data_IF_064493062651
#
_entry.id   IF_064493062651
#
_cell.length_a   1.000
_cell.length_b   1.000
_cell.length_c   1.000
_cell.angle_alpha   90.00
_cell.angle_beta   90.00
_cell.angle_gamma   90.00
#
_symmetry.space_group_name_H-M   'P 1'
#
loop_
_entity.id
_entity.type
_entity.pdbx_description
1 polymer ?
#
# COMPACT_ATOMS: atom_id res chain seq x y z
N UNK A 1 -21.52 6.56 53.00
CA UNK A 1 -20.37 4.90 53.05
C UNK A 1 -19.31 5.33 52.28
N UNK A 2 -17.82 5.04 53.01
CA UNK A 2 -16.65 5.22 52.30
C UNK A 2 -16.24 4.17 51.92
N UNK A 3 -14.99 4.56 51.40
CA UNK A 3 -14.45 3.57 49.79
C UNK A 3 -14.39 2.12 50.35
N UNK A 4 -13.64 1.72 51.26
CA UNK A 4 -13.86 0.74 52.45
C UNK A 4 -14.61 -0.10 51.85
N UNK A 5 -15.84 0.72 53.02
CA UNK A 5 -17.44 0.06 53.19
C UNK A 5 -17.96 -0.65 51.90
N UNK A 6 -17.58 0.42 50.68
CA UNK A 6 -18.38 0.18 49.33
C UNK A 6 -17.53 -1.29 49.13
N UNK A 7 -16.15 -1.41 48.94
CA UNK A 7 -14.98 -2.22 48.38
C UNK A 7 -15.46 -3.79 49.23
N UNK A 8 -15.96 -3.35 50.16
CA UNK A 8 -16.08 -4.96 51.39
C UNK A 8 -17.68 -5.41 50.60
N UNK A 9 -18.72 -4.43 50.61
CA UNK A 9 -19.82 -4.69 50.34
C UNK A 9 -20.10 -5.60 48.78
N UNK A 10 -18.59 -4.75 47.49
CA UNK A 10 -18.65 -5.11 46.32
C UNK A 10 -18.43 -6.98 46.48
N UNK A 11 -17.39 -7.11 47.35
CA UNK A 11 -16.54 -8.27 47.51
C UNK A 11 -17.79 -9.28 47.53
N UNK A 12 -18.61 -9.07 49.24
CA UNK A 12 -19.65 -9.66 49.65
C UNK A 12 -20.51 -10.50 48.22
N UNK A 13 -20.88 -8.83 47.41
CA UNK A 13 -22.26 -9.62 46.52
C UNK A 13 -21.70 -10.40 45.75
N UNK A 14 -20.03 -10.07 45.25
CA UNK A 14 -19.24 -11.10 44.61
C UNK A 14 -19.24 -12.71 44.78
N UNK A 15 -18.85 -12.49 45.89
CA UNK A 15 -18.65 -13.92 46.81
C UNK A 15 -20.14 -14.67 46.83
N UNK A 16 -21.53 -13.86 46.85
CA UNK A 16 -22.66 -14.31 46.93
C UNK A 16 -23.13 -14.44 45.18
N UNK A 17 -22.23 -14.78 44.25
CA UNK A 17 -22.30 -14.96 43.23
C UNK A 17 -23.24 -14.33 42.10
N UNK A 18 -23.17 -12.50 42.52
CA UNK A 18 -23.83 -11.65 41.95
C UNK A 18 -22.61 -11.39 40.94
N UNK A 19 -22.94 -11.63 39.53
CA UNK A 19 -21.56 -11.54 38.58
C UNK A 19 -22.07 -10.56 37.38
N UNK A 20 -23.35 -9.40 37.65
CA UNK A 20 -23.79 -8.72 36.81
C UNK A 20 -23.04 -7.00 37.65
N UNK A 21 -22.31 -6.04 36.99
CA UNK A 21 -22.64 -5.11 38.10
C UNK A 21 -23.53 -3.85 37.91
N UNK A 22 -24.50 -4.21 37.43
CA UNK A 22 -25.85 -3.40 37.28
C UNK A 22 -26.34 -3.81 38.47
N UNK A 23 -26.52 -4.78 38.91
CA UNK A 23 -27.15 -5.29 39.88
C UNK A 23 -26.49 -5.76 41.18
N UNK A 24 -25.22 -5.16 41.50
CA UNK A 24 -24.10 -4.78 42.11
C UNK A 24 -24.45 -3.08 42.59
N UNK A 25 -24.63 -2.54 41.75
CA UNK A 25 -24.72 -1.28 41.73
C UNK A 25 -26.33 -0.38 42.29
N UNK A 26 -26.82 -1.32 42.06
CA UNK A 26 -28.43 -1.12 42.36
C UNK A 26 -28.61 -1.47 44.13
N UNK A 27 -27.87 -2.24 44.37
CA UNK A 27 -27.51 -2.81 46.36
C UNK A 27 -27.02 -1.46 46.76
N UNK A 28 -26.01 -0.67 45.95
CA UNK A 28 -25.19 0.25 46.44
C UNK A 28 -25.67 1.56 45.94
N UNK A 29 -26.45 2.01 45.65
CA UNK A 29 -27.20 3.41 44.54
C UNK A 29 -25.88 3.76 43.89
N UNK A 30 -25.31 2.82 43.07
CA UNK A 30 -24.18 3.69 42.44
C UNK A 30 -24.17 2.84 41.08
N UNK A 31 -23.50 3.59 39.65
CA UNK A 31 -23.74 3.09 38.13
C UNK A 31 -22.78 1.96 37.98
N UNK A 32 -22.87 1.35 37.34
CA UNK A 32 -22.25 -0.09 37.39
C UNK A 32 -20.86 0.30 36.98
N UNK A 33 -20.68 1.79 35.55
CA UNK A 33 -19.65 2.01 35.91
C UNK A 33 -18.53 2.31 36.61
N UNK A 34 -18.88 2.83 38.30
CA UNK A 34 -18.33 3.32 38.94
C UNK A 34 -18.15 2.02 39.87
N UNK A 35 -19.01 0.54 40.10
CA UNK A 35 -18.10 -0.58 40.49
C UNK A 35 -17.49 -0.95 40.04
N UNK A 36 -17.64 -1.30 38.72
CA UNK A 36 -15.87 -1.70 37.87
C UNK A 36 -14.86 -0.84 37.81
N UNK A 37 -14.92 0.39 38.17
CA UNK A 37 -13.88 1.28 38.35
C UNK A 37 -13.25 0.89 39.86
N UNK A 38 -14.13 0.83 40.74
CA UNK A 38 -13.66 0.33 42.03
C UNK A 38 -13.21 -1.16 42.36
N UNK A 39 -13.85 -1.76 41.48
CA UNK A 39 -12.93 -3.01 41.26
C UNK A 39 -11.36 -3.36 40.58
N UNK A 40 -11.20 -2.53 39.55
CA UNK A 40 -9.97 -2.15 39.05
C UNK A 40 -8.81 -1.74 39.94
N UNK A 41 -9.42 -0.16 40.55
CA UNK A 41 -8.61 0.76 41.60
C UNK A 41 -7.90 -0.40 42.85
N UNK A 42 -9.26 -1.24 43.21
CA UNK A 42 -8.89 -2.38 44.67
C UNK A 42 -8.15 -3.70 44.19
N UNK A 43 -8.02 -4.05 42.78
CA UNK A 43 -7.39 -5.22 42.37
C UNK A 43 -8.58 -6.63 42.41
N UNK A 44 -10.66 -6.47 42.45
CA UNK A 44 -10.98 -7.19 42.93
C UNK A 44 -10.64 -8.40 41.68
N UNK A 45 -11.26 -9.35 41.96
CA UNK A 45 -11.34 -10.66 40.87
C UNK A 45 -12.65 -10.34 40.29
N UNK A 46 -12.73 -10.13 39.28
CA UNK A 46 -14.76 -9.83 38.85
C UNK A 46 -15.10 -11.08 38.05
N UNK A 47 -15.82 -11.76 38.01
CA UNK A 47 -16.44 -12.73 37.37
C UNK A 47 -17.14 -12.30 35.93
N UNK A 48 -17.73 -10.80 35.92
CA UNK A 48 -17.49 -10.10 34.58
C UNK A 48 -16.81 -9.63 34.07
N UNK A 49 -16.33 -10.59 32.49
CA UNK A 49 -15.69 -9.64 32.14
C UNK A 49 -16.13 -8.51 31.51
N UNK A 50 -15.07 -7.65 31.32
CA UNK A 50 -15.24 -6.29 31.09
C UNK A 50 -15.55 -5.72 30.03
N UNK A 51 -16.55 -5.73 29.09
CA UNK A 51 -16.41 -5.59 27.70
C UNK A 51 -15.84 -4.14 27.61
N UNK A 52 -14.51 -4.21 27.01
CA UNK A 52 -14.29 -3.04 26.68
C UNK A 52 -15.79 -1.85 25.94
N UNK A 53 -16.32 -2.33 25.44
CA UNK A 53 -17.08 -1.29 24.81
C UNK A 53 -18.56 -0.82 25.33
N UNK A 54 -18.59 -1.54 26.54
CA UNK A 54 -20.02 -1.01 27.21
C UNK A 54 -19.56 0.14 28.49
N UNK A 55 -17.99 0.69 28.03
CA UNK A 55 -17.95 1.81 29.43
C UNK A 55 -17.47 3.43 28.87
N UNK A 56 -18.25 3.76 27.48
CA UNK A 56 -18.59 4.98 26.80
C UNK A 56 -20.24 5.12 27.57
N UNK A 57 -20.42 5.49 28.14
CA UNK A 57 -22.09 6.47 28.16
C UNK A 57 -21.77 7.33 27.08
N UNK A 58 -22.81 6.88 26.19
CA UNK A 58 -22.44 7.59 24.82
C UNK A 58 -23.08 8.74 25.12
N UNK A 59 -22.30 10.47 25.30
CA UNK A 59 -22.84 11.28 24.59
C UNK A 59 -23.77 11.31 23.92
N UNK A 60 -24.78 11.85 23.88
CA UNK A 60 -25.53 11.73 22.39
C UNK A 60 -24.87 13.20 21.97
N UNK A 61 -24.51 12.68 20.64
CA UNK A 61 -23.41 13.48 19.79
C UNK A 61 -24.49 14.24 18.86
N UNK A 62 -25.74 14.89 18.50
CA UNK A 62 -26.67 14.95 17.82
C UNK A 62 -25.62 15.27 16.36
N UNK A 63 -24.38 15.66 16.08
CA UNK A 63 -23.70 16.17 14.72
C UNK A 63 -23.37 14.59 14.04
N UNK A 64 -22.80 13.63 15.28
CA UNK A 64 -22.62 12.57 14.86
C UNK A 64 -23.83 11.43 14.36
N UNK A 65 -24.63 12.25 14.75
CA UNK A 65 -25.81 11.29 14.69
C UNK A 65 -26.52 11.81 13.46
N UNK A 66 -26.45 13.04 13.48
CA UNK A 66 -26.85 13.17 11.94
C UNK A 66 -26.39 12.80 10.36
N UNK A 67 -24.87 12.96 10.73
CA UNK A 67 -24.18 12.11 9.87
C UNK A 67 -24.09 10.61 9.46
N UNK A 68 -24.49 10.08 10.52
CA UNK A 68 -24.73 8.57 10.75
C UNK A 68 -26.00 8.71 9.82
N UNK A 69 -27.32 9.48 10.13
CA UNK A 69 -28.40 9.30 9.40
C UNK A 69 -28.71 9.26 8.01
N UNK A 70 -27.52 10.33 7.55
CA UNK A 70 -27.29 10.72 6.31
C UNK A 70 -25.81 9.34 5.61
N UNK A 71 -26.16 8.48 6.28
CA UNK A 71 -25.09 7.39 5.67
C UNK A 71 -23.85 7.69 5.48
N UNK A 72 -23.38 8.59 6.16
CA UNK A 72 -22.16 9.16 5.32
C UNK A 72 -21.08 8.24 5.41
N UNK A 73 -19.80 8.20 5.07
CA UNK A 73 -18.68 7.09 5.30
C UNK A 73 -17.67 7.51 6.51
N UNK A 74 -17.37 6.45 6.84
CA UNK A 74 -16.53 6.72 8.25
C UNK A 74 -15.22 8.36 8.05
N UNK A 75 -14.30 7.98 7.29
CA UNK A 75 -13.66 8.67 6.82
C UNK A 75 -13.61 10.41 6.06
N UNK A 76 -15.41 10.33 5.98
CA UNK A 76 -15.73 11.93 5.39
C UNK A 76 -16.32 12.27 7.21
N UNK A 77 -16.97 11.94 8.10
CA UNK A 77 -17.67 12.14 9.04
C UNK A 77 -15.91 11.93 10.07
N UNK A 78 -15.12 11.61 10.22
CA UNK A 78 -13.55 11.57 10.26
C UNK A 78 -13.06 13.36 10.19
N UNK A 79 -13.60 13.51 9.19
CA UNK A 79 -12.83 14.50 8.09
C UNK A 79 -13.40 16.01 8.88
N UNK A 80 -14.51 15.69 8.89
CA UNK A 80 -15.84 16.61 8.89
C UNK A 80 -16.19 17.38 10.38
N UNK A 81 -15.83 16.24 11.39
CA UNK A 81 -15.58 16.33 12.53
C UNK A 81 -14.53 16.67 13.29
N UNK A 82 -13.72 16.86 12.94
CA UNK A 82 -12.18 16.79 13.00
C UNK A 82 -11.94 15.67 14.30
N UNK A 83 -12.06 14.72 13.58
CA UNK A 83 -11.84 13.29 14.38
C UNK A 83 -11.13 12.30 13.74
N UNK A 84 -10.92 11.38 14.69
CA UNK A 84 -10.09 10.06 13.75
C UNK A 84 -11.65 8.90 13.32
N UNK A 85 -11.28 8.43 12.29
CA UNK A 85 -11.83 7.48 11.72
C UNK A 85 -11.93 5.87 12.81
N UNK A 86 -11.23 5.75 13.89
CA UNK A 86 -11.77 4.80 14.86
C UNK A 86 -12.38 5.49 15.38
N UNK A 87 -12.29 6.49 16.18
CA UNK A 87 -13.52 7.43 17.20
C UNK A 87 -14.81 7.25 16.58
N UNK A 88 -15.16 7.55 15.38
CA UNK A 88 -16.34 7.36 14.49
C UNK A 88 -16.95 5.93 14.88
N UNK A 89 -15.93 5.11 14.32
CA UNK A 89 -16.42 3.47 14.68
C UNK A 89 -16.75 2.95 15.92
N UNK A 90 -15.56 2.97 17.24
CA UNK A 90 -16.43 3.31 18.33
C UNK A 90 -17.39 4.11 18.76
N UNK A 91 -17.51 4.86 18.56
CA UNK A 91 -19.36 5.94 18.58
C UNK A 91 -20.67 5.01 18.11
N UNK A 92 -20.14 4.68 16.64
CA UNK A 92 -21.42 3.92 15.80
C UNK A 92 -21.50 2.28 16.60
N UNK A 93 -20.81 1.74 17.47
CA UNK A 93 -21.14 0.91 18.24
C UNK A 93 -21.61 0.56 19.32
N UNK A 94 -21.14 1.60 20.05
CA UNK A 94 -21.35 1.96 21.49
C UNK A 94 -22.98 2.42 21.12
N UNK A 95 -23.30 3.56 20.63
CA UNK A 95 -24.63 3.99 20.48
C UNK A 95 -25.62 2.95 19.47
N UNK A 96 -25.15 1.84 18.91
CA UNK A 96 -25.76 0.74 18.63
C UNK A 96 -26.58 1.05 17.36
N UNK A 97 -26.03 2.35 16.66
CA UNK A 97 -26.36 2.63 15.01
C UNK A 97 -25.92 2.12 14.03
N UNK A 98 -24.31 0.85 14.01
CA UNK A 98 -23.92 0.78 13.75
C UNK A 98 -24.27 -0.46 12.60
N UNK A 99 -25.46 -0.80 12.46
CA UNK A 99 -26.20 -2.39 11.81
C UNK A 99 -27.06 -1.32 10.75
N UNK A 100 -27.69 -0.45 11.36
CA UNK A 100 -28.80 1.17 10.68
C UNK A 100 -28.18 1.50 9.66
N UNK A 101 -26.77 2.08 10.26
CA UNK A 101 -25.62 2.36 9.19
C UNK A 101 -25.04 1.74 8.01
N UNK A 102 -24.62 0.56 8.27
CA UNK A 102 -23.84 -0.26 7.75
C UNK A 102 -25.12 -1.06 6.43
N UNK A 103 -26.51 -1.21 6.92
CA UNK A 103 -27.17 -1.39 5.80
C UNK A 103 -27.54 -0.02 5.08
N UNK A 104 -28.08 1.53 5.46
CA UNK A 104 -28.29 2.15 4.55
C UNK A 104 -27.30 2.84 3.80
N UNK A 105 -25.68 2.28 4.16
CA UNK A 105 -24.69 2.54 3.36
C UNK A 105 -24.48 1.92 2.30
N UNK A 106 -24.63 0.70 2.72
CA UNK A 106 -24.90 -0.27 1.08
C UNK A 106 -26.07 -0.33 0.25
N UNK A 107 -27.29 0.71 0.76
CA UNK A 107 -28.38 1.13 -0.68
C UNK A 107 -27.81 2.01 -0.69
N UNK A 108 -27.07 3.38 -0.18
CA UNK A 108 -26.32 4.85 -0.90
C UNK A 108 -25.40 4.32 -1.59
N UNK A 109 -24.98 2.83 -1.49
CA UNK A 109 -23.65 2.71 -2.70
C UNK A 109 -24.26 2.27 -3.99
N UNK A 110 -25.29 1.55 -4.10
CA UNK A 110 -26.14 1.02 -4.78
C UNK A 110 -26.92 2.41 -5.57
N UNK A 111 -27.42 3.03 -4.93
CA UNK A 111 -28.03 4.13 -5.95
C UNK A 111 -27.38 5.27 -5.94
N UNK A 112 -25.97 5.48 -6.13
CA UNK A 112 -24.90 6.09 -6.15
C UNK A 112 -24.45 5.58 -7.72
N UNK A 113 -24.35 4.19 -7.38
CA UNK A 113 -23.80 3.20 -8.61
C UNK A 113 -24.98 3.10 -9.74
N UNK A 114 -25.99 3.06 -9.19
CA UNK A 114 -27.33 3.15 -10.73
C UNK A 114 -26.98 5.06 -11.15
N UNK A 115 -26.77 5.63 -10.14
CA UNK A 115 -27.24 7.16 -10.56
C UNK A 115 -25.72 7.24 -11.61
N UNK A 116 -24.36 6.81 -11.44
CA UNK A 116 -23.84 7.17 -12.32
C UNK A 116 -23.61 5.91 -13.62
N UNK A 117 -23.90 4.90 -13.72
CA UNK A 117 -24.85 3.98 -14.28
C UNK A 117 -25.78 4.70 -15.78
N UNK A 118 -26.49 5.46 -14.80
CA UNK A 118 -27.15 6.48 -15.86
C UNK A 118 -26.39 7.42 -16.44
N UNK A 119 -26.24 8.67 -15.84
CA UNK A 119 -25.02 9.48 -16.26
C UNK A 119 -23.93 8.87 -17.67
N UNK A 120 -23.25 7.80 -17.33
CA UNK A 120 -22.42 6.94 -18.09
C UNK A 120 -23.80 6.64 -19.32
N UNK A 121 -24.49 6.29 -19.21
CA UNK A 121 -25.88 5.86 -20.73
C UNK A 121 -25.96 7.25 -21.38
N UNK A 122 -26.64 8.17 -20.49
CA UNK A 122 -26.86 9.49 -21.11
C UNK A 122 -25.67 9.94 -22.02
N UNK A 123 -24.25 10.08 -21.25
CA UNK A 123 -23.08 10.09 -21.88
C UNK A 123 -22.87 9.46 -23.14
N UNK A 124 -23.36 8.28 -23.12
CA UNK A 124 -22.85 7.11 -24.19
C UNK A 124 -23.93 7.47 -25.42
N UNK A 125 -25.09 8.10 -24.63
CA UNK A 125 -26.10 8.66 -25.84
C UNK A 125 -25.62 9.58 -26.84
N UNK A 126 -25.12 11.01 -25.53
CA UNK A 126 -24.76 12.19 -26.44
C UNK A 126 -23.63 11.94 -27.10
N UNK A 127 -22.65 11.04 -27.13
CA UNK A 127 -21.36 10.76 -27.92
C UNK A 127 -22.40 10.25 -29.53
N UNK A 128 -23.04 9.25 -29.20
CA UNK A 128 -23.90 8.85 -30.60
C UNK A 128 -24.75 9.74 -31.11
N UNK A 129 -25.26 10.89 -30.63
CA UNK A 129 -25.93 11.64 -31.22
C UNK A 129 -24.80 12.48 -31.70
N UNK A 130 -23.44 12.94 -31.37
CA UNK A 130 -22.72 13.41 -31.85
C UNK A 130 -22.41 12.79 -33.63
N UNK A 131 -22.13 11.53 -33.03
CA UNK A 131 -21.18 10.31 -34.20
C UNK A 131 -22.02 10.44 -35.50
N UNK A 132 -23.41 10.96 -35.32
CA UNK A 132 -24.01 11.37 -36.27
C UNK A 132 -23.61 12.58 -37.44
N UNK A 133 -22.78 13.31 -37.16
CA UNK A 133 -22.67 14.78 -37.22
C UNK A 133 -21.09 14.50 -37.85
N UNK A 134 -20.20 13.04 -37.79
CA UNK A 134 -18.60 13.29 -37.88
C UNK A 134 -18.41 12.77 -39.33
N UNK A 135 -17.23 13.55 -40.03
CA UNK A 135 -17.47 13.19 -41.62
C UNK A 135 -15.89 12.74 -41.65
N UNK A 136 -15.42 12.69 -40.49
CA UNK A 136 -14.07 12.28 -41.21
C UNK A 136 -13.36 11.24 -40.19
N UNK A 137 -12.44 10.32 -41.02
CA UNK A 137 -11.67 9.26 -40.11
C UNK A 137 -11.33 8.74 -39.23
N UNK A 138 -10.86 10.53 -38.84
CA UNK A 138 -10.02 10.71 -37.49
C UNK A 138 -11.05 11.01 -36.36
N UNK A 139 -12.11 11.08 -36.70
CA UNK A 139 -13.20 11.51 -35.40
C UNK A 139 -14.33 10.08 -35.34
N UNK A 140 -14.02 9.66 -36.61
CA UNK A 140 -14.90 8.34 -36.33
C UNK A 140 -13.86 7.43 -35.44
N UNK A 141 -12.21 7.23 -35.26
CA UNK A 141 -11.59 6.12 -34.59
C UNK A 141 -12.18 6.84 -33.66
N UNK A 142 -11.96 7.79 -32.93
CA UNK A 142 -11.79 8.77 -31.70
C UNK A 142 -13.12 8.32 -30.73
N UNK A 143 -14.33 9.14 -31.89
CA UNK A 143 -15.38 8.16 -31.26
C UNK A 143 -15.88 7.17 -30.91
N UNK A 144 -15.21 5.89 -31.99
CA UNK A 144 -15.92 4.66 -31.45
C UNK A 144 -14.85 4.22 -30.23
N UNK A 145 -13.66 4.85 -29.97
CA UNK A 145 -12.76 4.23 -28.86
C UNK A 145 -13.33 5.00 -27.71
N UNK A 146 -13.57 6.11 -27.91
CA UNK A 146 -14.47 6.61 -26.71
C UNK A 146 -15.64 6.21 -26.45
N UNK A 147 -16.35 5.59 -26.81
CA UNK A 147 -17.65 4.83 -26.45
C UNK A 147 -17.26 3.85 -25.82
N UNK A 148 -15.91 2.92 -26.01
CA UNK A 148 -15.67 1.53 -25.26
C UNK A 148 -15.29 2.02 -23.76
N UNK A 149 -14.52 3.22 -24.26
CA UNK A 149 -13.52 3.73 -22.95
C UNK A 149 -14.88 3.97 -21.69
N UNK A 150 -16.10 4.82 -22.34
CA UNK A 150 -17.06 4.96 -21.22
C UNK A 150 -18.16 3.64 -20.88
N UNK A 151 -18.19 2.56 -21.42
CA UNK A 151 -19.24 1.59 -21.59
C UNK A 151 -17.74 0.44 -20.50
N UNK A 152 -16.52 0.55 -20.70
CA UNK A 152 -15.42 -0.47 -20.41
C UNK A 152 -15.42 0.29 -19.22
N UNK A 153 -15.02 1.22 -18.54
CA UNK A 153 -14.22 2.11 -17.46
C UNK A 153 -15.17 3.00 -16.99
N UNK A 154 -16.05 2.80 -16.62
CA UNK A 154 -17.34 3.75 -15.83
C UNK A 154 -16.91 3.94 -14.79
N UNK A 155 -15.96 3.99 -14.52
CA UNK A 155 -14.86 4.79 -13.03
C UNK A 155 -14.56 5.86 -13.57
N UNK A 156 -13.74 6.47 -15.10
CA UNK A 156 -12.72 7.51 -15.56
C UNK A 156 -13.39 8.69 -14.63
N UNK A 157 -12.77 8.93 -14.15
CA UNK A 157 -12.75 10.68 -13.89
C UNK A 157 -12.81 11.65 -14.95
N UNK A 158 -12.72 11.22 -16.03
CA UNK A 158 -12.11 12.22 -16.78
C UNK A 158 -13.55 12.71 -17.69
N UNK A 159 -13.72 13.37 -18.22
CA UNK A 159 -14.92 14.03 -19.37
C UNK A 159 -14.34 13.71 -20.47
N UNK A 160 -15.47 13.86 -21.94
CA UNK A 160 -15.52 13.65 -23.07
C UNK A 160 -14.44 14.06 -23.47
N UNK A 161 -14.47 15.45 -23.49
CA UNK A 161 -13.25 16.06 -23.81
C UNK A 161 -12.04 15.63 -23.98
N UNK A 162 -11.31 14.99 -22.16
CA UNK A 162 -10.03 14.78 -22.13
C UNK A 162 -9.55 13.22 -22.64
N UNK A 163 -11.21 12.58 -22.55
CA UNK A 163 -10.62 11.11 -23.36
C UNK A 163 -10.63 11.56 -24.76
N UNK A 164 -11.35 12.51 -25.48
CA UNK A 164 -11.19 12.31 -26.83
C UNK A 164 -9.68 13.16 -27.68
N UNK A 165 -9.40 14.11 -26.27
CA UNK A 165 -8.42 14.92 -26.59
C UNK A 165 -7.05 14.33 -26.48
N UNK A 166 -6.73 12.94 -25.49
CA UNK A 166 -6.21 11.68 -25.20
C UNK A 166 -6.17 10.32 -26.77
N UNK A 167 -7.57 10.45 -27.00
CA UNK A 167 -7.52 8.93 -28.26
C UNK A 167 -7.12 9.81 -29.49
N UNK A 168 -6.98 11.59 -29.09
CA UNK A 168 -6.75 11.96 -30.76
C UNK A 168 -4.99 12.16 -31.03
N UNK A 169 -4.69 12.63 -29.50
CA UNK A 169 -3.38 12.51 -29.74
C UNK A 169 -2.58 11.47 -29.95
N UNK A 170 -3.11 10.13 -29.18
CA UNK A 170 -2.94 8.51 -29.70
C UNK A 170 -3.08 8.43 -31.19
N UNK A 171 -4.05 8.91 -31.80
CA UNK A 171 -4.86 8.23 -33.68
C UNK A 171 -3.15 9.09 -34.33
N UNK A 172 -3.55 10.23 -33.86
CA UNK A 172 -2.49 11.47 -34.27
C UNK A 172 -0.75 11.20 -34.71
N UNK A 173 -0.49 10.64 -33.46
CA UNK A 173 0.95 9.71 -33.65
C UNK A 173 1.08 8.50 -33.93
N UNK A 174 0.15 7.43 -33.65
CA UNK A 174 0.27 6.07 -35.23
C UNK A 174 0.02 6.87 -36.62
N UNK A 175 -0.72 7.56 -36.92
CA UNK A 175 -0.91 7.95 -38.65
C UNK A 175 0.64 8.69 -38.86
N UNK A 176 1.36 9.34 -37.95
CA UNK A 176 3.10 10.28 -38.10
C UNK A 176 3.76 8.98 -37.88
N UNK A 177 3.25 7.77 -37.43
CA UNK A 177 4.93 6.35 -37.28
C UNK A 177 5.50 7.01 -35.74
N UNK A 178 4.91 8.10 -35.22
CA UNK A 178 5.45 8.12 -33.89
C UNK A 178 5.16 7.40 -32.59
N UNK A 179 5.65 7.18 -31.87
CA UNK A 179 5.58 6.13 -30.74
C UNK A 179 4.83 6.94 -29.67
N UNK A 180 4.33 7.28 -28.63
CA UNK A 180 3.64 8.01 -27.42
C UNK A 180 3.71 7.04 -26.19
N UNK A 181 4.55 7.19 -25.42
CA UNK A 181 4.68 6.76 -24.17
C UNK A 181 3.14 7.14 -22.96
N UNK A 182 2.76 5.92 -22.73
CA UNK A 182 1.88 6.37 -21.79
C UNK A 182 2.10 7.83 -20.91
N UNK A 183 2.97 7.78 -20.56
CA UNK A 183 3.28 8.97 -19.72
C UNK A 183 3.32 10.39 -20.71
N UNK A 184 3.60 10.23 -21.63
CA UNK A 184 3.75 11.36 -22.81
C UNK A 184 2.07 11.74 -23.40
N UNK A 185 1.19 10.47 -22.95
CA UNK A 185 -0.42 10.79 -23.70
C UNK A 185 -0.95 11.28 -22.19
N UNK A 186 -0.46 10.78 -21.22
CA UNK A 186 -0.87 11.32 -20.11
C UNK A 186 -0.68 12.92 -19.90
N UNK A 187 0.49 13.34 -20.28
CA UNK A 187 0.85 14.61 -19.99
C UNK A 187 -0.29 15.62 -20.98
N UNK A 188 -0.78 15.33 -21.80
CA UNK A 188 -1.65 15.99 -23.01
C UNK A 188 -2.97 16.35 -22.36
N UNK A 189 -3.49 15.53 -21.47
CA UNK A 189 -4.77 15.77 -20.43
C UNK A 189 -4.44 15.70 -18.97
N UNK A 190 -3.01 16.10 -18.65
CA UNK A 190 -3.02 16.10 -16.98
C UNK A 190 -2.81 14.71 -16.29
N UNK A 191 -3.17 13.81 -16.76
CA UNK A 191 -3.23 12.71 -15.71
C UNK A 191 -2.05 11.45 -15.79
N UNK A 192 -1.60 10.99 -14.66
CA UNK A 192 -0.80 10.13 -14.43
C UNK A 192 -0.64 8.84 -15.43
N UNK A 193 0.48 8.52 -15.48
CA UNK A 193 0.55 7.39 -16.45
C UNK A 193 0.13 6.22 -16.79
N UNK A 194 -0.10 5.48 -15.42
CA UNK A 194 -1.60 4.39 -14.96
C UNK A 194 -2.92 5.09 -15.76
N UNK A 195 -3.53 6.12 -15.61
CA UNK A 195 -4.59 6.95 -15.82
C UNK A 195 -4.72 7.01 -17.27
N UNK A 196 -3.79 7.04 -18.64
CA UNK A 196 -3.74 7.22 -19.76
C UNK A 196 -3.10 5.78 -19.92
N UNK A 197 -2.66 4.64 -19.00
CA UNK A 197 -2.83 3.38 -19.48
C UNK A 197 -4.50 2.52 -19.55
N UNK A 198 -4.85 3.02 -18.87
CA UNK A 198 -6.34 2.34 -18.28
C UNK A 198 -7.15 2.94 -19.41
N UNK A 199 -7.50 3.94 -19.99
CA UNK A 199 -8.08 5.05 -20.80
C UNK A 199 -7.64 4.15 -21.55
N UNK A 200 -6.18 3.95 -22.22
CA UNK A 200 -5.86 3.60 -23.86
C UNK A 200 -6.37 1.88 -23.66
N UNK A 201 -6.38 1.39 -22.49
CA UNK A 201 -6.85 0.05 -22.46
C UNK A 201 -8.11 -0.25 -22.12
N UNK A 202 -9.19 0.51 -21.81
CA UNK A 202 -10.47 0.42 -21.92
C UNK A 202 -10.86 0.87 -23.30
N UNK A 203 -9.95 1.75 -24.03
CA UNK A 203 -10.35 2.17 -25.68
C UNK A 203 -9.91 1.08 -26.67
N UNK A 204 -9.62 -0.43 -25.88
CA UNK A 204 -9.27 -1.58 -26.52
C UNK A 204 -8.33 -1.35 -27.27
N UNK A 205 -6.99 -0.53 -27.24
CA UNK A 205 -5.98 0.41 -28.05
C UNK A 205 -4.96 -0.67 -27.52
N UNK A 206 -3.88 -0.82 -28.44
CA UNK A 206 -2.34 -1.27 -27.59
C UNK A 206 -1.76 -0.32 -27.60
N UNK A 207 -0.82 -0.51 -27.00
CA UNK A 207 0.50 0.08 -26.41
C UNK A 207 1.15 0.25 -27.60
N UNK A 208 1.90 1.66 -27.84
CA UNK A 208 2.35 2.34 -29.03
C UNK A 208 4.00 1.36 -28.71
N UNK A 209 4.19 1.65 -27.64
CA UNK A 209 5.50 1.04 -27.39
C UNK A 209 4.90 -0.73 -26.52
N UNK A 210 5.11 -1.61 -27.79
CA UNK A 210 5.28 -2.54 -27.53
C UNK A 210 7.11 -2.62 -27.25
N UNK A 211 7.71 -1.88 -25.95
CA UNK A 211 8.92 -2.36 -25.71
C UNK A 211 8.82 -3.81 -24.70
N UNK A 212 8.06 -4.74 -24.80
CA UNK A 212 8.08 -6.18 -24.97
C UNK A 212 9.67 -7.02 -25.40
N UNK A 213 10.57 -5.66 -24.90
CA UNK A 213 11.86 -6.08 -24.61
C UNK A 213 11.74 -5.98 -22.88
N UNK A 214 10.96 -6.80 -22.57
CA UNK A 214 11.31 -7.61 -21.52
C UNK A 214 12.31 -7.75 -21.10
N UNK A 215 13.14 -7.26 -20.63
CA UNK A 215 14.66 -7.86 -20.05
C UNK A 215 14.23 -9.19 -20.13
N UNK A 216 14.84 -10.15 -20.62
CA UNK A 216 14.44 -11.29 -20.41
C UNK A 216 15.80 -11.83 -19.55
N UNK A 217 16.04 -12.12 -18.33
CA UNK A 217 16.52 -12.79 -17.65
C UNK A 217 17.30 -13.36 -18.01
N UNK A 218 18.47 -13.54 -18.32
CA UNK A 218 19.05 -14.76 -18.84
C UNK A 218 19.24 -15.62 -18.67
N UNK A 219 19.30 -17.17 -18.63
CA UNK A 219 19.51 -18.35 -18.22
C UNK A 219 20.59 -18.45 -17.44
N UNK A 220 21.34 -17.60 -17.48
CA UNK A 220 22.61 -17.68 -16.16
C UNK A 220 22.27 -16.62 -15.61
N UNK A 221 21.43 -15.32 -15.63
CA UNK A 221 20.98 -14.73 -14.14
C UNK A 221 19.81 -15.55 -13.45
N UNK A 222 19.31 -16.10 -14.36
CA UNK A 222 17.64 -17.52 -13.66
C UNK A 222 18.78 -17.88 -12.63
N UNK A 223 19.62 -19.29 -12.94
CA UNK A 223 20.83 -19.74 -11.99
C UNK A 223 21.09 -19.10 -10.87
N UNK A 224 21.28 -17.68 -11.25
CA UNK A 224 22.23 -17.21 -10.25
C UNK A 224 20.90 -16.74 -9.15
N UNK A 225 19.89 -16.28 -9.34
CA UNK A 225 19.02 -15.96 -8.21
C UNK A 225 18.65 -17.14 -7.46
N UNK A 226 18.52 -18.48 -8.66
CA UNK A 226 18.04 -19.72 -7.55
C UNK A 226 19.17 -20.08 -6.85
N UNK A 227 20.47 -19.61 -7.02
CA UNK A 227 21.96 -20.08 -5.85
C UNK A 227 21.37 -19.17 -4.87
N UNK A 228 21.13 -17.72 -5.48
CA UNK A 228 21.38 -16.87 -4.38
C UNK A 228 19.82 -16.90 -3.38
N UNK A 229 19.13 -17.82 -3.41
CA UNK A 229 17.84 -18.24 -2.74
C UNK A 229 18.34 -18.59 -1.22
N UNK A 230 19.53 -19.33 -1.32
CA UNK A 230 19.94 -20.36 -0.34
C UNK A 230 20.95 -19.32 0.14
N UNK A 231 21.19 -18.12 -0.10
CA UNK A 231 22.59 -17.57 0.56
C UNK A 231 21.54 -16.22 1.25
N UNK A 232 22.19 -15.86 2.57
CA UNK A 232 21.56 -15.10 3.50
C UNK A 232 21.66 -13.54 2.81
N UNK A 233 21.50 -13.40 1.63
CA UNK A 233 21.42 -11.97 0.27
C UNK A 233 20.35 -11.07 0.55
N UNK A 234 20.12 -9.89 0.73
CA UNK A 234 18.66 -9.25 0.37
C UNK A 234 18.38 -9.53 -0.58
N UNK A 235 16.76 -9.37 -1.23
CA UNK A 235 16.46 -8.86 -2.64
C UNK A 235 17.38 -7.59 -3.58
N UNK A 236 17.79 -6.98 -2.41
CA UNK A 236 18.43 -5.70 -2.68
C UNK A 236 19.84 -5.98 -3.43
N UNK A 237 20.83 -6.59 -2.60
CA UNK A 237 21.95 -7.31 -2.96
C UNK A 237 21.87 -8.22 -4.05
N UNK A 238 21.21 -9.33 -3.65
CA UNK A 238 21.23 -9.65 -5.48
C UNK A 238 20.43 -9.61 -6.89
N UNK A 239 19.78 -8.30 -6.50
CA UNK A 239 19.34 -7.38 -7.41
C UNK A 239 20.63 -6.77 -7.83
N UNK A 240 21.36 -6.97 -7.42
CA UNK A 240 22.91 -5.65 -7.43
C UNK A 240 24.15 -6.58 -8.18
N UNK A 241 24.01 -7.69 -7.80
CA UNK A 241 25.17 -8.79 -8.09
C UNK A 241 24.92 -9.42 -9.43
N UNK A 242 23.51 -9.74 -9.71
CA UNK A 242 23.00 -10.50 -10.62
C UNK A 242 22.55 -9.37 -12.08
N UNK A 243 22.59 -8.13 -11.76
CA UNK A 243 22.36 -7.18 -12.98
C UNK A 243 21.31 -6.93 -13.03
N UNK A 244 20.04 -7.41 -11.98
CA UNK A 244 18.46 -7.40 -12.83
C UNK A 244 17.83 -6.27 -11.50
N UNK A 245 16.72 -6.26 -11.91
CA UNK A 245 16.03 -5.27 -11.42
C UNK A 245 15.19 -6.07 -9.99
N UNK A 246 15.34 -5.09 -8.93
CA UNK A 246 15.00 -5.69 -7.62
C UNK A 246 13.37 -6.55 -7.34
N UNK A 247 12.44 -6.04 -8.33
CA UNK A 247 11.33 -6.59 -8.08
C UNK A 247 11.39 -8.13 -9.28
N UNK A 248 12.08 -8.04 -9.94
CA UNK A 248 12.46 -9.44 -10.79
C UNK A 248 12.76 -10.86 -9.50
N UNK A 249 13.76 -10.21 -8.54
CA UNK A 249 14.46 -11.27 -7.98
C UNK A 249 13.02 -11.16 -7.04
N UNK A 250 12.83 -10.50 -6.40
CA UNK A 250 11.15 -10.57 -5.32
C UNK A 250 10.30 -11.50 -5.88
N UNK A 251 10.06 -11.57 -6.90
CA UNK A 251 8.90 -12.07 -8.38
C UNK A 251 9.62 -14.14 -8.33
N UNK A 252 11.01 -13.74 -8.15
CA UNK A 252 11.37 -15.32 -8.63
C UNK A 252 11.32 -15.51 -7.21
N UNK A 253 11.83 -15.05 -5.61
CA UNK A 253 11.78 -15.86 -4.39
C UNK A 253 10.62 -15.93 -3.79
N UNK A 254 9.43 -15.47 -4.53
CA UNK A 254 8.36 -15.31 -4.11
C UNK A 254 7.81 -16.73 -4.57
N UNK A 255 7.70 -17.68 -5.76
CA UNK A 255 7.71 -18.32 -6.07
C UNK A 255 8.19 -20.11 -5.85
N UNK A 256 9.31 -19.45 -4.95
CA UNK A 256 9.89 -20.96 -4.27
C UNK A 256 9.18 -20.94 -2.93
N UNK A 257 8.97 -21.91 -2.17
CA UNK A 257 8.11 -22.08 -1.00
C UNK A 257 9.04 -22.30 -0.06
N UNK A 258 10.24 -22.48 0.19
CA UNK A 258 11.38 -23.12 0.79
C UNK A 258 11.91 -21.66 1.85
N UNK A 259 11.78 -22.14 2.98
CA UNK A 259 11.96 -21.34 4.11
C UNK A 259 13.74 -20.52 3.99
N UNK A 260 13.96 -19.43 3.12
CA UNK A 260 14.70 -18.49 3.24
C UNK A 260 15.88 -18.08 4.25
N UNK A 261 17.19 -18.63 4.47
CA UNK A 261 18.38 -17.99 5.36
C UNK A 261 18.05 -16.26 6.25
N UNK A 262 18.29 -16.72 7.28
CA UNK A 262 18.03 -15.05 8.02
C UNK A 262 19.27 -14.17 6.80
N UNK A 263 19.09 -12.79 6.59
CA UNK A 263 19.65 -12.06 6.11
C UNK A 263 20.76 -11.75 7.15
N UNK A 264 22.16 -11.36 6.82
CA UNK A 264 23.10 -11.08 6.98
C UNK A 264 23.53 -9.92 6.43
N UNK A 265 24.19 -9.08 7.53
CA UNK A 265 24.73 -7.68 7.26
C UNK A 265 26.40 -8.00 7.96
N UNK A 266 26.81 -6.85 7.19
CA UNK A 266 28.47 -7.70 7.55
C UNK A 266 28.87 -6.36 8.69
N UNK A 267 28.41 -5.74 9.55
CA UNK A 267 28.57 -5.48 10.53
C UNK A 267 27.41 -5.20 11.45
N UNK A 268 26.77 -5.37 12.66
CA UNK A 268 26.12 -5.12 13.57
C UNK A 268 25.83 -3.82 14.17
N UNK A 269 26.41 -2.67 13.92
CA UNK A 269 25.92 -1.87 14.20
C UNK A 269 25.42 -0.85 13.23
N UNK A 270 26.09 -1.25 11.88
CA UNK A 270 25.94 0.09 10.89
C UNK A 270 24.65 -0.83 9.73
N UNK A 271 24.49 -2.02 10.03
CA UNK A 271 23.57 -3.02 8.92
C UNK A 271 24.16 -2.53 7.08
N UNK A 272 25.29 -2.61 7.65
CA UNK A 272 25.82 -2.63 5.55
C UNK A 272 25.73 -3.77 4.91
N UNK A 273 25.00 -3.43 4.25
CA UNK A 273 24.52 -4.32 3.20
C UNK A 273 25.68 -5.10 1.75
N UNK A 274 25.81 -6.54 1.44
CA UNK A 274 26.66 -6.61 0.85
C UNK A 274 26.95 -5.71 -0.59
N UNK A 275 25.82 -5.58 -0.89
CA UNK A 275 25.56 -4.42 -2.20
C UNK A 275 26.75 -3.07 -1.95
N UNK A 276 26.65 -2.60 -0.78
CA UNK A 276 26.90 -1.07 -0.44
C UNK A 276 28.56 -1.27 -0.04
N UNK A 277 28.86 -2.43 0.42
CA UNK A 277 30.55 -2.59 0.96
C UNK A 277 31.15 -2.93 -0.52
N UNK A 278 30.34 -3.75 -1.28
CA UNK A 278 31.11 -4.17 -2.61
C UNK A 278 31.28 -2.71 -3.92
N UNK A 279 30.31 -1.98 -3.53
CA UNK A 279 30.13 -0.60 -4.70
C UNK A 279 31.40 0.25 -3.70
N UNK A 280 31.47 -0.22 -2.38
CA UNK A 280 32.98 1.05 -1.88
C UNK A 280 34.04 0.27 -1.99
N UNK A 281 34.19 -0.95 -2.12
CA UNK A 281 35.37 -1.31 -2.59
C UNK A 281 35.70 -1.02 -4.02
N UNK A 282 34.91 -1.21 -5.31
CA UNK A 282 34.72 -1.11 -6.83
C UNK A 282 34.96 0.53 -6.98
N UNK A 283 34.78 1.60 -6.28
CA UNK A 283 35.17 2.52 -6.53
C UNK A 283 36.80 3.44 -5.47
N UNK A 284 36.67 2.73 -4.17
CA UNK A 284 37.84 2.44 -3.81
C UNK A 284 38.99 2.48 -4.50
N UNK A 285 38.96 0.98 -5.40
CA UNK A 285 40.00 0.25 -6.48
C UNK A 285 39.96 1.52 -7.13
N UNK A 286 39.26 2.19 -7.87
CA UNK A 286 39.09 2.56 -8.96
C UNK A 286 39.77 4.28 -8.72
N UNK A 287 40.35 4.32 -7.51
CA UNK A 287 41.07 5.34 -6.89
C UNK A 287 40.01 6.91 -6.74
N UNK A 288 38.78 6.38 -6.78
CA UNK A 288 37.56 7.56 -5.83
C UNK A 288 38.24 8.26 -4.82
N UNK A 289 38.04 9.47 -4.52
CA UNK A 289 38.07 10.05 -3.07
C UNK A 289 36.79 9.68 -2.05
N UNK A 290 37.26 9.83 -1.18
CA UNK A 290 36.30 9.57 0.08
C UNK A 290 34.90 10.23 -0.36
N UNK A 291 34.65 11.22 -0.39
CA UNK A 291 33.41 12.04 -0.98
C UNK A 291 32.83 11.10 -1.72
N UNK A 292 33.69 11.00 -2.87
CA UNK A 292 33.39 10.41 -4.20
C UNK A 292 32.50 9.18 -3.82
N UNK A 293 33.30 8.41 -2.97
CA UNK A 293 32.53 6.88 -2.51
C UNK A 293 31.08 7.14 -2.10
N UNK A 294 31.18 7.70 -0.98
CA UNK A 294 30.10 8.43 -0.23
C UNK A 294 28.90 8.84 -0.99
N UNK A 295 28.67 9.67 -2.54
CA UNK A 295 28.07 9.66 -3.49
C UNK A 295 27.54 8.46 -4.39
N UNK A 296 28.51 7.71 -4.48
CA UNK A 296 28.49 6.50 -5.66
C UNK A 296 28.08 5.72 -5.06
N UNK A 297 28.17 5.18 -3.81
CA UNK A 297 27.76 4.21 -3.03
C UNK A 297 26.72 4.54 -2.32
N UNK A 298 26.30 5.53 -1.91
CA UNK A 298 24.73 6.19 -0.99
C UNK A 298 25.16 5.79 0.65
N UNK A 299 26.64 5.75 1.09
CA UNK A 299 26.84 5.39 2.15
C UNK A 299 27.34 6.31 2.86
N UNK A 300 27.26 6.27 4.10
CA UNK A 300 27.52 7.65 4.88
C UNK A 300 29.33 7.38 5.38
N UNK A 301 30.25 8.72 5.71
CA UNK A 301 31.21 8.72 5.52
C UNK A 301 31.56 7.51 6.95
N UNK A 302 31.37 7.31 7.55
CA UNK A 302 31.07 6.16 9.04
C UNK A 302 31.19 5.05 8.31
N UNK A 303 29.66 4.98 7.21
CA UNK A 303 30.10 3.09 6.81
C UNK A 303 31.44 3.19 5.70
N UNK A 304 31.32 3.98 5.04
CA UNK A 304 32.71 3.77 4.30
C UNK A 304 34.37 3.90 5.10
N UNK A 305 34.75 4.56 6.22
CA UNK A 305 35.19 4.18 7.16
C UNK A 305 35.26 2.95 7.58
N UNK A 306 34.46 2.27 8.02
CA UNK A 306 34.19 0.97 8.65
C UNK A 306 34.64 0.22 7.83
N UNK A 307 33.99 -0.04 6.58
CA UNK A 307 33.88 -0.84 5.23
C UNK A 307 35.40 -1.47 5.04
N UNK A 308 36.31 0.21 4.85
CA UNK A 308 37.40 0.37 4.57
C UNK A 308 38.61 -0.37 5.85
N UNK A 309 38.16 -0.48 7.01
CA UNK A 309 38.91 -0.41 8.22
C UNK A 309 38.91 -2.32 7.98
N UNK A 310 37.78 -2.74 7.59
CA UNK A 310 37.27 -4.18 8.23
C UNK A 310 37.10 -5.01 6.53
N UNK A 311 38.17 -4.50 5.44
CA UNK A 311 38.28 -5.25 4.30
C UNK A 311 38.71 -5.99 4.31
N UNK A 312 39.98 -7.18 5.50
CA UNK A 312 40.62 -8.06 5.30
C UNK A 312 39.42 -9.51 5.51
N UNK A 313 38.51 -8.76 6.47
CA UNK A 313 37.44 -9.69 6.96
C UNK A 313 35.68 -9.34 6.14
N UNK A 314 35.80 -8.30 5.66
CA UNK A 314 34.45 -8.26 4.71
C UNK A 314 34.80 -8.48 3.37
N UNK A 315 35.98 -8.53 2.62
CA UNK A 315 36.23 -8.61 1.20
C UNK A 315 36.04 -9.84 1.02
N UNK A 316 36.82 -10.97 1.93
CA UNK A 316 36.73 -12.63 1.75
C UNK A 316 35.18 -13.41 1.61
N UNK A 317 34.40 -12.44 2.58
CA UNK A 317 32.78 -12.94 2.17
C UNK A 317 32.12 -12.48 1.31
N UNK A 318 32.36 -11.21 0.62
CA UNK A 318 31.71 -11.16 -0.57
C UNK A 318 32.14 -11.80 -1.91
N UNK A 319 33.69 -12.47 -1.87
CA UNK A 319 33.95 -12.84 -2.89
C UNK A 319 33.62 -14.42 -2.36
N UNK A 320 33.06 -14.87 -1.66
CA UNK A 320 32.85 -16.11 -1.50
C UNK A 320 31.33 -16.48 -1.69
N UNK A 321 30.31 -15.21 -1.61
CA UNK A 321 29.01 -15.59 -1.93
C UNK A 321 29.15 -15.14 -3.13
N UNK A 322 29.91 -14.29 -4.02
CA UNK A 322 30.17 -14.31 -5.64
C UNK A 322 30.30 -15.28 -6.55
N UNK A 323 31.68 -16.38 -5.45
CA UNK A 323 31.53 -17.41 -6.46
C UNK A 323 30.68 -18.69 -6.51
N UNK A 324 29.58 -18.32 -4.60
CA UNK A 324 28.62 -19.22 -4.39
C UNK A 324 27.48 -18.78 -5.75
N UNK A 325 27.34 -17.62 -5.86
CA UNK A 325 26.36 -17.29 -6.83
C UNK A 325 26.71 -17.51 -8.17
N UNK A 326 28.13 -17.38 -8.69
CA UNK A 326 28.71 -17.32 -10.18
C UNK A 326 28.49 -18.90 -10.72
N UNK A 327 29.42 -19.86 -9.27
CA UNK A 327 30.47 -20.81 -9.52
C UNK A 327 31.67 -20.82 -10.77
N UNK A 328 31.75 -19.53 -10.56
CA UNK A 328 33.46 -18.93 -11.43
C UNK A 328 33.87 -18.62 -10.01
N UNK A 329 35.81 -18.85 -10.75
CA UNK A 329 36.66 -17.88 -9.66
C UNK A 329 36.04 -16.18 -9.63
N UNK A 330 36.28 -15.87 -8.91
CA UNK A 330 35.37 -14.42 -7.94
C UNK A 330 36.95 -13.86 -7.41
N UNK A 331 37.80 -12.49 -7.86
CA UNK A 331 38.70 -12.47 -7.25
C UNK A 331 38.65 -11.04 -6.80
N UNK A 332 37.42 -10.31 -6.90
CA UNK A 332 37.40 -9.09 -6.76
C UNK A 332 36.11 -8.82 -5.90
N UNK A 333 35.29 -7.83 -4.77
CA UNK A 333 34.33 -8.25 -4.57
C UNK A 333 33.22 -7.56 -4.88
N UNK A 334 33.32 -6.80 -6.02
CA UNK A 334 32.22 -7.11 -6.90
C UNK A 334 31.89 -7.05 -8.63
N UNK A 335 30.57 -7.51 -8.69
CA UNK A 335 30.21 -7.70 -10.12
C UNK A 335 31.37 -7.86 -11.37
N UNK A 336 31.71 -8.77 -11.61
CA UNK A 336 32.32 -8.71 -12.81
C UNK A 336 31.19 -7.86 -13.95
N UNK A 337 30.07 -8.45 -13.80
CA UNK A 337 28.72 -7.93 -14.99
C UNK A 337 28.41 -6.40 -15.30
N UNK A 338 28.95 -5.81 -14.93
CA UNK A 338 29.03 -3.87 -14.96
C UNK A 338 30.28 -3.22 -15.94
#
# INVERSE_FOLDING_TARGET
MNLEQRTEVIKDAIQRGIDDPNDIGELLGLKASTIVRICRHESIDTPFKPDPLIYVETKNDPEKDRLISQFRSLPEMARRLGTTRQNIHQYLWSSGQHAVWKAGRAQSKSAEKSQKEEMYSRLAAGIRAFGTIIASPRSLFIYNHALNVFSNAPKTRLSLHEVWELLGAYHDAGQHGQKLSYSQLGDVVGISTMGARNIIRAAELSSMYYNTRLHRTSGMQIQAMDRAYLLPLSTADTAHFVGVHPQVVYRHFSKNQEKRPEREFLGSILSISFKKASMVYEAYDAGFSRQDICEYSGATSRQVRYVMNKRGSIQPRIISVLQDLFEQPVEQPYSPFF
#
